data_IF_927862977150
#
_entry.id   IF_927862977150
#
_cell.length_a   1.000
_cell.length_b   1.000
_cell.length_c   1.000
_cell.angle_alpha   90.00
_cell.angle_beta   90.00
_cell.angle_gamma   90.00
#
_symmetry.space_group_name_H-M   'P 1'
#
loop_
_entity.id
_entity.type
_entity.pdbx_description
1 polymer ?
#
# COMPACT_ATOMS: atom_id res chain seq x y z
N UNK A 1 -19.35 -5.93 -15.76
CA UNK A 1 -19.16 -5.25 -15.86
C UNK A 1 -17.54 -4.83 -15.51
N UNK A 2 -16.73 -4.47 -16.64
CA UNK A 2 -14.80 -4.23 -15.95
C UNK A 2 -15.11 -3.02 -14.62
N UNK A 3 -14.39 -3.21 -13.61
CA UNK A 3 -14.29 -2.46 -13.07
C UNK A 3 -13.13 -1.01 -13.50
N UNK A 4 -13.92 0.12 -12.80
CA UNK A 4 -13.90 1.27 -13.49
C UNK A 4 -12.99 2.08 -12.21
N UNK A 5 -12.10 2.83 -12.43
CA UNK A 5 -11.15 3.61 -11.38
C UNK A 5 -11.00 4.88 -11.78
N UNK A 6 -11.29 6.17 -11.04
CA UNK A 6 -10.81 7.47 -11.50
C UNK A 6 -9.49 7.54 -11.51
N UNK A 7 -8.91 7.11 -10.56
CA UNK A 7 -7.19 7.06 -10.19
C UNK A 7 -6.74 5.80 -9.80
N UNK A 8 -5.11 5.19 -10.50
CA UNK A 8 -4.73 4.10 -10.22
C UNK A 8 -3.59 4.52 -9.80
N UNK A 9 -2.96 3.95 -8.77
CA UNK A 9 -1.45 4.18 -7.60
C UNK A 9 -0.79 2.97 -7.45
N UNK A 10 0.23 3.37 -8.25
CA UNK A 10 1.57 2.06 -8.19
C UNK A 10 1.95 2.38 -7.17
N UNK A 11 2.22 1.29 -6.20
CA UNK A 11 3.08 1.66 -4.72
C UNK A 11 2.03 1.66 -3.43
N UNK A 12 2.17 1.15 -2.23
CA UNK A 12 1.60 1.53 -1.58
C UNK A 12 2.62 1.93 -0.27
N UNK A 13 3.78 2.45 -0.57
CA UNK A 13 4.16 3.12 0.81
C UNK A 13 3.80 4.59 0.74
N UNK A 14 4.53 5.47 1.72
CA UNK A 14 3.92 6.46 2.50
C UNK A 14 3.58 7.50 1.16
N UNK A 15 4.03 7.74 -0.12
CA UNK A 15 3.29 8.67 -0.87
C UNK A 15 2.12 7.93 -1.37
N UNK A 16 1.88 6.89 -2.07
CA UNK A 16 1.03 5.97 -2.32
C UNK A 16 0.03 6.30 -1.68
N UNK A 17 -0.09 5.80 -0.31
CA UNK A 17 -0.92 5.92 0.83
C UNK A 17 -1.50 6.63 1.10
N UNK A 18 -0.67 7.96 1.35
CA UNK A 18 -1.22 9.45 1.40
C UNK A 18 -2.36 9.84 -0.09
N UNK A 19 -1.72 9.89 -0.49
CA UNK A 19 -2.49 10.21 -1.90
C UNK A 19 -4.06 9.34 -2.08
N UNK A 20 -4.06 7.76 -1.91
CA UNK A 20 -5.03 7.18 -1.86
C UNK A 20 -6.31 7.59 -0.97
N UNK A 21 -5.48 7.60 0.58
CA UNK A 21 -6.27 8.27 1.15
C UNK A 21 -7.36 9.62 0.93
N UNK A 22 -6.47 10.69 0.18
CA UNK A 22 -6.94 12.28 0.34
C UNK A 22 -7.99 11.82 -1.15
N UNK A 23 -7.60 11.30 -2.57
CA UNK A 23 -8.41 10.81 -3.42
C UNK A 23 -9.83 10.42 -3.10
N UNK A 24 -9.30 9.03 -1.96
CA UNK A 24 -10.62 8.78 -1.68
C UNK A 24 -11.78 9.75 -0.71
N UNK A 25 -11.23 10.07 0.19
CA UNK A 25 -11.97 11.10 0.92
C UNK A 25 -12.77 12.22 -0.19
N UNK A 26 -11.83 12.89 -1.24
CA UNK A 26 -12.60 13.05 -2.60
C UNK A 26 -14.01 12.63 -2.87
N UNK A 27 -13.83 11.14 -2.81
CA UNK A 27 -15.20 10.33 -3.19
C UNK A 27 -14.99 9.74 -4.69
N UNK A 28 -13.39 9.84 -4.91
CA UNK A 28 -12.94 9.03 -6.14
C UNK A 28 -12.85 7.47 -6.15
N UNK A 29 -13.12 7.13 -6.88
CA UNK A 29 -12.69 4.97 -7.06
C UNK A 29 -11.21 4.97 -7.51
N UNK A 30 -10.31 4.70 -6.09
CA UNK A 30 -8.82 4.69 -6.22
C UNK A 30 -8.91 3.12 -6.41
N UNK A 31 -7.88 2.59 -7.31
CA UNK A 31 -7.30 1.35 -6.69
C UNK A 31 -5.54 1.89 -7.04
N UNK A 32 -4.91 0.71 -5.57
CA UNK A 32 -3.56 0.24 -5.73
C UNK A 32 -3.22 -0.36 -5.84
N UNK A 33 -2.23 -0.86 -6.14
CA UNK A 33 -1.54 -1.66 -7.05
C UNK A 33 0.10 -1.82 -6.23
N UNK A 34 0.17 -2.80 -5.28
CA UNK A 34 1.58 -3.13 -5.38
C UNK A 34 2.12 -4.35 -5.41
N UNK A 35 3.09 -4.45 -5.98
CA UNK A 35 4.18 -5.86 -6.21
C UNK A 35 4.06 -6.55 -4.61
N UNK A 36 4.64 -5.70 -3.53
CA UNK A 36 5.02 -6.26 -2.32
C UNK A 36 4.19 -7.56 -1.90
N UNK A 37 3.92 -8.16 -0.68
CA UNK A 37 3.46 -8.72 0.06
C UNK A 37 2.50 -8.22 1.04
N UNK A 38 0.86 -8.61 1.09
CA UNK A 38 0.33 -7.67 1.93
C UNK A 38 1.12 -8.05 3.38
N UNK A 39 1.17 -7.31 4.01
CA UNK A 39 1.92 -7.27 5.36
C UNK A 39 0.22 -6.66 6.53
N UNK A 40 -0.13 -7.56 7.42
CA UNK A 40 -0.82 -7.21 8.26
C UNK A 40 -0.27 -6.79 9.22
N UNK A 41 -0.74 -5.96 10.46
CA UNK A 41 -0.20 -5.45 11.52
C UNK A 41 0.45 -6.76 12.57
N UNK A 42 -0.35 -8.31 12.19
CA UNK A 42 0.44 -9.02 12.88
C UNK A 42 1.62 -9.80 12.46
N UNK A 43 2.28 -9.02 10.65
CA UNK A 43 3.05 -9.76 10.00
C UNK A 43 4.15 -9.24 10.28
N UNK A 44 4.15 -7.86 11.21
CA UNK A 44 5.55 -7.02 11.12
C UNK A 44 5.89 -7.45 13.01
N UNK A 45 7.16 -7.92 12.81
CA UNK A 45 7.88 -7.92 14.03
C UNK A 45 7.67 -6.81 14.92
N UNK A 46 7.39 -7.74 16.63
CA UNK A 46 6.86 -6.75 17.72
C UNK A 46 8.31 -5.99 17.94
N UNK A 47 9.46 -6.10 17.30
CA UNK A 47 10.75 -5.66 17.70
C UNK A 47 11.33 -5.21 16.78
N UNK A 48 12.49 -4.19 16.63
CA UNK A 48 12.75 -4.00 15.65
C UNK A 48 15.02 -4.81 15.24
N UNK A 49 14.34 -6.02 16.14
CA UNK A 49 15.46 -6.62 15.92
C UNK A 49 15.51 -7.57 15.33
N UNK A 50 14.63 -7.73 14.12
CA UNK A 50 14.33 -8.35 12.95
C UNK A 50 15.32 -7.71 11.44
N UNK A 51 16.31 -7.33 11.41
CA UNK A 51 17.29 -6.85 10.21
C UNK A 51 16.92 -7.50 9.06
N UNK A 52 16.50 -8.83 9.07
CA UNK A 52 16.19 -9.77 7.76
C UNK A 52 14.92 -9.55 7.20
N UNK A 53 13.48 -8.90 7.92
CA UNK A 53 12.18 -8.80 7.38
C UNK A 53 12.40 -6.96 7.33
N UNK A 54 13.25 -6.39 7.57
CA UNK A 54 13.73 -5.04 6.89
C UNK A 54 13.92 -4.81 5.69
N UNK A 55 14.95 -5.38 5.68
CA UNK A 55 15.45 -5.28 3.97
C UNK A 55 14.40 -5.93 3.08
N UNK A 56 13.85 -5.33 2.79
CA UNK A 56 12.83 -5.92 0.90
C UNK A 56 13.69 -5.55 0.05
N UNK A 57 14.60 -6.94 -0.11
CA UNK A 57 15.62 -7.27 -1.67
C UNK A 57 14.10 -7.29 -3.10
N UNK A 58 14.33 -6.98 -4.02
CA UNK A 58 13.42 -6.91 -4.93
C UNK A 58 13.58 -8.19 -5.65
#
# INVERSE_FOLDING_TARGET
MPLQFDYIIIGSGFGGSVSALRLAEKGYRVAVLEQGKRYRINDFPKTNWNLKKYLWFP
#
